data_IF_898487698691
#
_entry.id   IF_898487698691
#
_cell.length_a   1.000
_cell.length_b   1.000
_cell.length_c   1.000
_cell.angle_alpha   90.00
_cell.angle_beta   90.00
_cell.angle_gamma   90.00
#
_symmetry.space_group_name_H-M   'P 1'
#
loop_
_entity.id
_entity.type
_entity.pdbx_description
1 polymer ?
#
# COMPACT_ATOMS: atom_id res chain seq x y z
N UNK A 1 -5.24 -16.07 -26.16
CA UNK A 1 -4.58 -15.74 -24.37
C UNK A 1 -4.53 -14.92 -24.88
N UNK A 2 -4.86 -13.88 -23.29
CA UNK A 2 -4.61 -12.50 -23.00
C UNK A 2 -3.12 -12.92 -22.34
N UNK A 3 -2.04 -12.47 -23.19
CA UNK A 3 -0.36 -12.43 -22.30
C UNK A 3 -0.73 -11.91 -20.65
N UNK A 4 -1.33 -11.17 -20.39
CA UNK A 4 -1.45 -10.41 -19.21
C UNK A 4 -1.86 -11.34 -17.90
N UNK A 5 -2.47 -12.40 -18.70
CA UNK A 5 -3.38 -13.14 -17.02
C UNK A 5 -1.88 -13.39 -16.02
N UNK A 6 -1.85 -13.04 -14.65
CA UNK A 6 -0.98 -13.77 -13.57
C UNK A 6 -1.37 -15.23 -13.57
N UNK A 7 -0.31 -16.13 -14.10
CA UNK A 7 -0.15 -17.46 -13.52
C UNK A 7 0.47 -17.55 -11.80
N UNK A 8 -0.69 -17.99 -10.90
CA UNK A 8 -0.05 -18.46 -9.45
C UNK A 8 1.19 -18.73 -10.01
N UNK A 9 2.59 -18.78 -9.55
CA UNK A 9 3.73 -19.26 -9.30
C UNK A 9 3.73 -20.67 -8.48
N UNK A 10 4.02 -21.68 -9.57
CA UNK A 10 4.43 -23.13 -9.10
C UNK A 10 5.95 -23.38 -8.20
N UNK A 11 5.60 -24.62 -7.00
CA UNK A 11 6.99 -24.75 -6.59
C UNK A 11 7.36 -25.94 -7.85
N UNK A 12 8.67 -25.45 -8.02
CA UNK A 12 9.76 -26.06 -8.97
C UNK A 12 11.52 -26.46 -8.17
N UNK A 13 11.98 -27.46 -8.22
CA UNK A 13 13.46 -27.44 -8.09
C UNK A 13 14.00 -26.53 -8.46
N UNK A 14 13.90 -26.08 -9.18
CA UNK A 14 14.78 -24.96 -9.89
C UNK A 14 14.47 -23.49 -8.77
N UNK A 15 13.55 -23.54 -7.62
CA UNK A 15 13.47 -22.92 -6.69
C UNK A 15 14.54 -22.42 -5.65
N UNK A 16 15.02 -24.03 -5.23
CA UNK A 16 15.75 -24.87 -4.21
C UNK A 16 17.24 -24.46 -4.91
N UNK A 17 17.58 -23.57 -6.54
CA UNK A 17 18.78 -23.30 -6.69
C UNK A 17 19.46 -22.91 -5.57
N UNK A 18 21.45 -23.00 -5.40
CA UNK A 18 21.69 -22.24 -4.65
C UNK A 18 21.93 -20.18 -4.53
N UNK A 19 21.32 -20.27 -5.78
CA UNK A 19 21.23 -19.00 -6.21
C UNK A 19 20.09 -18.12 -5.20
N UNK A 20 19.06 -19.04 -4.83
CA UNK A 20 18.19 -18.55 -3.99
C UNK A 20 17.96 -18.79 -2.39
N UNK A 21 19.15 -18.92 -2.10
CA UNK A 21 19.54 -19.63 -0.72
C UNK A 21 19.42 -18.90 0.31
N UNK A 22 19.44 -17.42 -0.19
CA UNK A 22 19.66 -16.86 0.86
C UNK A 22 18.00 -15.78 1.05
N UNK A 23 17.31 -15.97 -0.17
CA UNK A 23 15.49 -15.94 0.27
C UNK A 23 15.16 -16.90 0.61
N UNK A 24 15.05 -18.10 1.00
CA UNK A 24 15.16 -19.16 1.61
C UNK A 24 15.14 -18.75 2.81
N UNK A 25 16.75 -18.65 3.97
CA UNK A 25 17.35 -18.59 4.59
C UNK A 25 16.32 -17.44 4.95
N UNK A 26 16.72 -16.09 4.65
CA UNK A 26 15.73 -14.58 5.22
C UNK A 26 14.58 -14.90 5.78
N UNK A 27 13.61 -15.39 4.59
CA UNK A 27 12.17 -15.78 4.82
C UNK A 27 12.17 -17.40 5.88
N UNK A 28 12.89 -18.02 5.54
CA UNK A 28 12.85 -19.11 7.18
C UNK A 28 13.11 -18.16 8.13
N UNK A 29 14.16 -17.78 8.55
CA UNK A 29 14.78 -16.85 9.79
C UNK A 29 13.38 -16.33 10.00
N UNK A 30 13.16 -15.47 9.58
CA UNK A 30 11.52 -14.21 9.74
C UNK A 30 10.54 -15.07 9.88
N UNK A 31 10.38 -15.54 9.41
CA UNK A 31 9.54 -17.12 9.90
C UNK A 31 9.44 -17.81 11.47
N UNK A 32 10.84 -17.92 10.96
CA UNK A 32 10.76 -18.44 12.74
C UNK A 32 11.10 -17.52 13.94
N UNK A 33 11.60 -15.98 14.13
CA UNK A 33 11.58 -14.83 14.58
C UNK A 33 10.22 -14.71 14.66
N UNK A 34 8.96 -14.14 14.17
CA UNK A 34 7.66 -13.75 13.95
C UNK A 34 6.75 -15.21 14.69
N UNK A 35 7.19 -16.56 14.65
CA UNK A 35 6.75 -17.00 15.10
C UNK A 35 6.83 -17.59 16.73
N UNK A 36 8.10 -17.50 17.29
CA UNK A 36 8.65 -17.62 18.25
C UNK A 36 8.25 -16.76 19.15
N UNK A 37 8.57 -15.25 19.10
CA UNK A 37 8.98 -13.95 19.54
C UNK A 37 7.52 -13.92 20.06
N UNK A 38 7.05 -13.18 21.07
CA UNK A 38 6.26 -12.60 22.04
C UNK A 38 6.01 -11.10 20.54
N UNK A 39 4.75 -10.66 20.49
CA UNK A 39 4.21 -9.36 19.91
C UNK A 39 5.20 -8.27 20.48
N UNK A 40 4.95 -7.88 21.37
CA UNK A 40 5.61 -6.73 21.90
C UNK A 40 7.11 -6.62 21.64
N UNK A 41 7.53 -7.60 21.81
CA UNK A 41 9.34 -7.94 21.40
C UNK A 41 9.41 -7.58 19.82
N UNK A 42 8.62 -8.42 19.13
CA UNK A 42 9.02 -8.24 17.97
C UNK A 42 8.57 -6.64 16.99
N UNK A 43 7.45 -6.14 17.59
CA UNK A 43 7.54 -4.31 18.04
C UNK A 43 8.44 -3.73 18.15
N UNK A 44 9.29 -4.02 19.48
CA UNK A 44 10.45 -3.32 19.60
C UNK A 44 11.44 -3.40 18.37
N UNK A 45 11.91 -4.83 18.62
CA UNK A 45 12.73 -5.23 17.26
C UNK A 45 12.31 -4.48 15.93
N UNK A 46 11.40 -4.66 14.94
CA UNK A 46 10.94 -3.62 14.14
C UNK A 46 11.43 -2.45 13.94
N UNK A 47 10.72 -2.26 15.13
CA UNK A 47 11.15 -0.60 15.55
C UNK A 47 12.74 0.20 15.69
N UNK A 48 13.39 -0.74 16.16
CA UNK A 48 15.23 -1.27 16.78
C UNK A 48 15.88 -0.98 15.16
N UNK A 49 15.19 -2.25 14.32
CA UNK A 49 15.82 -2.62 13.41
C UNK A 49 15.76 -1.47 12.03
N UNK A 50 14.64 -0.46 12.41
CA UNK A 50 13.84 0.92 11.53
C UNK A 50 15.20 2.16 12.13
N UNK A 51 15.45 2.05 13.00
CA UNK A 51 15.62 3.31 13.68
C UNK A 51 17.50 2.91 13.26
N UNK A 52 17.96 1.68 13.39
CA UNK A 52 19.32 1.12 13.11
C UNK A 52 19.59 1.19 11.46
N UNK A 53 18.44 1.05 10.80
CA UNK A 53 18.40 0.90 9.02
C UNK A 53 18.66 2.64 8.44
N UNK A 54 18.36 3.77 9.73
CA UNK A 54 18.20 5.26 9.10
C UNK A 54 19.80 5.57 9.44
N UNK A 55 20.48 4.94 10.04
CA UNK A 55 21.75 5.11 10.08
C UNK A 55 22.57 5.13 8.84
N UNK A 56 22.41 4.01 8.23
CA UNK A 56 23.03 3.67 6.70
C UNK A 56 22.25 3.74 5.51
N UNK A 57 21.25 4.68 5.69
CA UNK A 57 19.90 4.91 4.60
C UNK A 57 19.90 6.40 4.32
N UNK A 58 21.14 7.23 4.63
CA UNK A 58 21.25 8.49 4.30
C UNK A 58 20.36 9.10 2.69
N UNK A 59 20.21 8.73 1.91
CA UNK A 59 19.32 8.47 0.88
C UNK A 59 17.87 8.50 0.66
N UNK A 60 17.82 7.66 1.54
CA UNK A 60 16.02 7.29 1.78
C UNK A 60 15.97 8.34 2.81
N UNK A 61 16.65 8.19 3.98
CA UNK A 61 16.60 9.79 4.84
C UNK A 61 16.20 10.93 4.65
N UNK A 62 17.00 11.25 3.65
CA UNK A 62 16.88 12.43 2.08
C UNK A 62 15.83 12.79 1.75
N UNK A 63 15.21 11.54 1.03
CA UNK A 63 14.07 11.74 -0.01
C UNK A 63 12.97 11.86 1.35
N UNK A 64 12.59 11.03 2.38
CA UNK A 64 11.75 11.16 3.54
C UNK A 64 11.47 12.41 4.06
N UNK A 65 12.40 13.00 4.47
CA UNK A 65 12.48 14.30 4.81
C UNK A 65 12.16 15.21 3.92
N UNK A 66 12.34 14.90 2.81
CA UNK A 66 12.61 16.26 1.62
C UNK A 66 10.53 16.13 1.46
N UNK A 67 10.41 15.29 0.93
CA UNK A 67 8.55 14.67 1.09
C UNK A 67 7.91 14.95 1.99
N UNK A 68 8.91 15.23 3.45
CA UNK A 68 7.55 15.70 4.43
C UNK A 68 7.73 17.47 4.52
N UNK A 69 9.01 18.00 4.39
CA UNK A 69 8.97 19.42 3.91
C UNK A 69 8.60 19.91 3.06
N UNK A 70 8.08 19.37 1.62
CA UNK A 70 7.13 19.61 0.28
C UNK A 70 5.77 19.71 0.75
N UNK A 71 5.44 18.45 2.16
CA UNK A 71 4.25 18.40 2.00
C UNK A 71 3.50 19.69 2.80
N UNK A 72 4.39 19.41 4.19
CA UNK A 72 4.19 20.61 5.10
C UNK A 72 5.23 21.66 5.56
N UNK A 73 4.91 22.31 5.11
CA UNK A 73 6.15 23.62 4.77
C UNK A 73 6.47 24.91 6.12
N UNK A 74 4.97 24.67 6.40
CA UNK A 74 5.12 25.24 7.63
C UNK A 74 5.21 24.39 9.01
N UNK A 75 5.85 23.25 9.05
CA UNK A 75 5.97 22.45 9.89
C UNK A 75 7.48 23.02 10.57
N UNK A 76 7.83 23.30 11.72
CA UNK A 76 8.86 22.95 12.37
C UNK A 76 10.04 21.75 12.14
N UNK A 77 11.49 21.84 11.54
CA UNK A 77 12.24 21.35 11.76
C UNK A 77 12.22 20.08 12.41
N UNK A 78 12.44 20.62 13.70
CA UNK A 78 11.92 19.29 14.67
C UNK A 78 11.03 18.91 14.68
N UNK A 79 9.91 19.10 14.36
CA UNK A 79 8.89 18.00 13.67
C UNK A 79 9.09 17.28 12.47
N UNK A 80 9.64 17.88 11.92
CA UNK A 80 9.80 17.21 10.28
C UNK A 80 11.16 15.60 10.83
N UNK A 81 12.03 16.30 11.61
CA UNK A 81 12.86 15.26 11.94
C UNK A 81 12.04 14.13 12.67
N UNK A 82 11.22 14.68 14.09
CA UNK A 82 10.73 13.32 14.94
C UNK A 82 9.55 12.64 13.72
N UNK A 83 9.40 12.90 12.89
CA UNK A 83 8.40 12.38 11.82
C UNK A 83 8.86 11.10 10.72
N UNK A 84 10.48 12.05 10.19
CA UNK A 84 11.08 11.15 9.57
C UNK A 84 11.66 10.26 10.70
N UNK A 85 12.16 10.51 11.66
CA UNK A 85 12.48 8.58 12.75
C UNK A 85 11.24 7.94 12.89
N UNK A 86 10.63 8.48 13.30
CA UNK A 86 9.37 7.45 13.42
C UNK A 86 8.88 6.86 11.74
N UNK A 87 8.70 7.55 11.42
CA UNK A 87 8.51 6.84 9.58
C UNK A 87 9.70 5.74 9.62
N UNK A 88 11.01 6.25 9.47
CA UNK A 88 12.12 4.89 9.75
C UNK A 88 11.78 3.57 10.83
N UNK A 89 11.46 3.71 11.87
CA UNK A 89 11.08 3.04 12.65
C UNK A 89 9.69 1.82 12.32
N UNK A 90 8.89 2.92 11.65
CA UNK A 90 7.28 1.92 10.98
C UNK A 90 8.30 0.97 9.40
N UNK A 91 9.15 1.51 9.05
CA UNK A 91 10.08 1.04 8.10
C UNK A 91 10.59 -0.46 8.30
N UNK A 92 11.35 -0.43 9.68
CA UNK A 92 12.02 -1.55 9.78
C UNK A 92 10.68 -2.65 10.57
N UNK A 93 9.42 -1.91 11.12
CA UNK A 93 8.67 -2.69 11.77
C UNK A 93 7.75 -3.66 10.03
N UNK A 94 7.75 -2.89 9.54
CA UNK A 94 7.06 -3.47 8.17
C UNK A 94 7.75 -4.51 7.44
N UNK A 95 8.73 -4.78 8.01
CA UNK A 95 9.24 -6.17 7.52
C UNK A 95 9.28 -7.45 8.39
N UNK A 96 9.21 -6.96 9.85
CA UNK A 96 8.50 -7.79 10.27
C UNK A 96 7.12 -8.29 10.64
N UNK A 97 6.37 -6.74 10.38
CA UNK A 97 4.54 -6.98 9.56
C UNK A 97 4.85 -7.80 8.57
N UNK A 98 5.47 -7.87 7.54
CA UNK A 98 5.28 -8.87 6.59
C UNK A 98 5.58 -10.67 7.26
N UNK A 99 6.34 -10.56 8.17
CA UNK A 99 6.60 -12.27 8.60
C UNK A 99 5.30 -12.21 9.26
N UNK A 100 4.82 -11.44 9.84
CA UNK A 100 3.40 -11.39 10.90
C UNK A 100 2.33 -11.78 10.09
N UNK A 101 2.60 -11.00 8.95
CA UNK A 101 1.41 -10.92 7.63
C UNK A 101 0.99 -12.72 6.84
N UNK A 102 2.93 -13.08 6.72
CA UNK A 102 2.57 -14.39 5.71
C UNK A 102 2.86 -15.86 6.27
N UNK A 103 3.25 -15.34 7.72
CA UNK A 103 3.74 -16.78 8.12
C UNK A 103 3.42 -17.02 9.63
N UNK A 104 2.14 -16.15 10.43
CA UNK A 104 1.43 -16.31 11.51
C UNK A 104 0.15 -17.02 11.30
N UNK A 105 -0.55 -17.96 12.01
CA UNK A 105 -1.28 -18.55 11.79
C UNK A 105 -2.96 -17.34 12.47
N UNK A 106 -4.20 -17.80 11.47
CA UNK A 106 -4.91 -16.76 11.26
C UNK A 106 -5.76 -16.13 12.88
N UNK A 107 -5.57 -17.07 13.75
CA UNK A 107 -6.04 -16.80 15.09
C UNK A 107 -5.06 -16.26 15.76
N UNK A 108 -4.01 -15.85 15.64
CA UNK A 108 -3.13 -15.33 16.48
C UNK A 108 -2.85 -14.04 15.33
N UNK A 109 -2.67 -13.81 14.21
CA UNK A 109 -3.05 -12.55 13.56
C UNK A 109 -4.42 -11.99 14.01
N UNK A 110 -5.77 -12.30 14.03
CA UNK A 110 -7.13 -11.94 14.51
C UNK A 110 -6.99 -10.46 15.60
N UNK A 111 -5.94 -11.26 16.75
CA UNK A 111 -5.87 -10.36 17.96
C UNK A 111 -5.28 -9.06 17.58
N UNK A 112 -4.37 -8.89 17.01
CA UNK A 112 -3.87 -7.67 16.10
C UNK A 112 -4.80 -6.39 15.81
N UNK A 113 -6.31 -7.35 14.64
CA UNK A 113 -7.22 -6.25 14.25
C UNK A 113 -8.17 -5.41 15.15
N UNK A 114 -8.48 -4.81 14.59
CA UNK A 114 -9.78 -3.77 15.48
C UNK A 114 -10.55 -3.21 14.18
N UNK A 115 -11.85 -4.14 14.07
CA UNK A 115 -12.78 -3.59 12.71
C UNK A 115 -13.14 -2.16 13.32
N UNK A 116 -12.84 -1.29 12.93
CA UNK A 116 -13.37 0.61 13.26
C UNK A 116 -14.30 0.97 12.56
N UNK A 117 -14.28 0.94 11.47
CA UNK A 117 -15.91 1.33 10.55
C UNK A 117 -15.81 0.82 9.62
N UNK A 118 -15.90 -0.67 9.34
CA UNK A 118 -15.92 -1.28 7.45
C UNK A 118 -18.02 -1.36 7.04
N UNK A 119 -18.87 -0.54 7.68
CA UNK A 119 -20.06 -1.28 6.77
C UNK A 119 -20.41 -0.51 5.95
N UNK A 120 -19.78 0.20 5.07
CA UNK A 120 -20.23 0.78 3.63
C UNK A 120 -19.85 -0.53 2.94
N UNK A 121 -18.25 -0.55 3.14
CA UNK A 121 -18.06 -2.03 2.42
C UNK A 121 -18.62 -3.25 2.62
N UNK A 122 -19.31 -3.50 3.68
CA UNK A 122 -20.03 -4.81 3.60
C UNK A 122 -21.77 -4.52 3.15
N UNK A 123 -22.25 -2.96 3.09
CA UNK A 123 -22.78 -3.16 2.38
C UNK A 123 -23.16 -2.78 1.25
N UNK A 124 -21.87 -2.36 0.64
CA UNK A 124 -21.85 -2.10 -0.74
C UNK A 124 -21.43 -3.64 -1.50
N UNK A 125 -20.96 -4.80 -0.31
CA UNK A 125 -20.97 -6.12 -0.84
C UNK A 125 -22.09 -7.01 -0.98
N UNK A 126 -23.14 -6.61 -0.08
CA UNK A 126 -24.47 -6.85 -0.21
C UNK A 126 -25.67 -6.52 -1.73
N UNK A 127 -24.86 -5.61 -1.63
CA UNK A 127 -25.61 -4.83 -2.84
C UNK A 127 -25.63 -5.26 -4.27
N UNK A 128 -24.26 -6.02 -4.15
CA UNK A 128 -23.66 -6.69 -5.36
C UNK A 128 -22.88 -5.93 -6.35
N UNK A 129 -22.73 -4.54 -6.00
CA UNK A 129 -22.07 -3.30 -6.73
C UNK A 129 -20.70 -3.72 -5.59
N UNK A 130 -19.76 -3.67 -7.02
CA UNK A 130 -18.41 -3.65 -6.92
C UNK A 130 -17.68 -2.68 -6.31
N UNK A 131 -16.43 -2.68 -5.39
CA UNK A 131 -15.53 -1.43 -4.95
C UNK A 131 -13.92 -1.52 -5.16
N UNK A 132 -14.49 -0.36 -5.76
CA UNK A 132 -12.73 0.46 -5.69
C UNK A 132 -12.42 0.84 -4.77
N UNK A 133 -11.55 0.01 -3.41
CA UNK A 133 -11.09 0.16 -2.45
C UNK A 133 -9.86 1.17 -2.91
N UNK A 134 -9.81 2.31 -2.29
CA UNK A 134 -8.49 3.43 -2.48
C UNK A 134 -7.85 3.25 -1.15
N UNK A 135 -6.76 2.49 -1.23
CA UNK A 135 -5.53 2.90 -0.35
C UNK A 135 -4.47 3.28 -0.27
N UNK A 136 -3.50 3.58 0.59
CA UNK A 136 -2.25 4.29 0.48
C UNK A 136 -1.18 3.61 0.69
N UNK A 137 -0.48 3.86 0.30
CA UNK A 137 0.93 2.98 0.47
C UNK A 137 1.61 2.99 1.48
N UNK A 138 1.01 2.39 2.28
CA UNK A 138 1.25 2.72 4.43
C UNK A 138 2.56 1.78 4.20
N UNK A 139 3.51 1.87 5.35
CA UNK A 139 4.51 0.68 5.24
C UNK A 139 4.22 -0.29 6.13
N UNK A 140 2.64 -0.85 6.53
CA UNK A 140 2.24 -1.69 7.03
C UNK A 140 1.03 -2.30 6.07
N UNK A 141 1.61 -2.25 4.95
CA UNK A 141 0.00 -2.47 3.69
C UNK A 141 -0.30 -3.85 3.76
N UNK A 142 0.32 -4.66 4.12
CA UNK A 142 0.81 -6.62 4.04
C UNK A 142 -0.51 -6.71 5.38
N UNK A 143 0.09 -5.94 6.76
CA UNK A 143 -1.09 -6.36 7.33
C UNK A 143 -2.64 -5.97 7.28
N UNK A 144 -2.87 -4.80 6.26
CA UNK A 144 -4.02 -4.19 6.05
C UNK A 144 -4.41 -5.25 5.24
N UNK A 145 -3.89 -5.60 4.17
CA UNK A 145 -4.70 -6.42 2.78
C UNK A 145 -5.20 -7.86 3.90
N UNK A 146 -4.48 -8.72 4.32
CA UNK A 146 -4.77 -9.74 5.60
C UNK A 146 -5.74 -9.55 6.14
N UNK A 147 -5.93 -8.41 6.82
CA UNK A 147 -6.79 -8.20 7.62
C UNK A 147 -8.52 -7.57 6.97
N UNK A 148 -8.52 -6.92 6.10
CA UNK A 148 -9.54 -6.72 4.79
C UNK A 148 -10.18 -8.65 5.12
N UNK A 149 -8.95 -9.29 4.25
CA UNK A 149 -9.07 -10.86 3.92
C UNK A 149 -9.93 -11.68 5.33
N UNK A 150 -9.49 -11.96 6.61
CA UNK A 150 -9.76 -12.17 7.31
C UNK A 150 -10.94 -11.40 8.15
N UNK A 151 -11.53 -10.46 7.65
CA UNK A 151 -12.58 -10.00 8.11
C UNK A 151 -13.74 -10.37 7.17
N UNK A 152 -13.27 -11.25 6.49
CA UNK A 152 -14.79 -11.78 5.54
C UNK A 152 -14.58 -10.42 4.38
N UNK A 153 -13.78 -9.45 4.47
CA UNK A 153 -14.10 -8.33 3.15
C UNK A 153 -12.53 -8.32 1.96
N UNK A 154 -12.25 -9.72 1.97
CA UNK A 154 -10.73 -9.52 1.23
C UNK A 154 -11.32 -9.24 -0.22
N UNK A 155 -10.28 -9.08 -1.14
CA UNK A 155 -10.58 -9.24 -2.61
C UNK A 155 -9.43 -9.14 -3.35
N UNK A 156 -8.86 -8.39 -4.38
CA UNK A 156 -8.30 -8.44 -5.61
C UNK A 156 -7.23 -7.62 -5.11
N UNK A 157 -5.90 -8.05 -4.97
CA UNK A 157 -4.81 -7.25 -4.97
C UNK A 157 -3.98 -6.35 -6.65
N UNK A 158 -3.90 -5.42 -7.13
CA UNK A 158 -2.92 -5.07 -8.13
C UNK A 158 -1.76 -6.01 -7.77
N UNK A 159 -0.87 -6.66 -8.74
CA UNK A 159 0.06 -7.24 -8.22
C UNK A 159 1.36 -7.10 -9.45
N UNK A 160 2.97 -6.77 -9.22
CA UNK A 160 3.85 -7.00 -9.98
C UNK A 160 4.34 -8.60 -9.72
N UNK A 161 4.99 -9.31 -10.17
CA UNK A 161 5.84 -10.12 -10.10
C UNK A 161 6.83 -10.11 -9.57
N UNK A 162 7.46 -10.55 -8.10
CA UNK A 162 8.84 -10.08 -8.14
C UNK A 162 10.48 -11.11 -9.21
N UNK A 163 11.61 -10.19 -9.41
CA UNK A 163 12.15 -10.38 -10.55
C UNK A 163 12.58 -11.87 -9.81
N UNK A 164 12.83 -12.01 -8.49
CA UNK A 164 13.30 -13.72 -8.02
C UNK A 164 11.82 -14.46 -7.71
N UNK A 165 12.60 -15.32 -8.46
CA UNK A 165 11.36 -16.64 -8.35
C UNK A 165 10.71 -16.85 -7.19
N UNK A 166 11.89 -17.15 -6.55
CA UNK A 166 11.87 -17.81 -4.92
C UNK A 166 11.10 -16.84 -4.03
N UNK A 167 11.45 -15.42 -4.15
CA UNK A 167 10.58 -14.56 -3.46
C UNK A 167 9.09 -14.60 -4.11
N UNK A 168 9.26 -14.49 -5.63
CA UNK A 168 7.78 -14.25 -5.97
C UNK A 168 6.43 -15.36 -5.56
N UNK A 169 7.26 -16.54 -5.57
CA UNK A 169 6.88 -17.67 -4.98
C UNK A 169 6.13 -17.25 -3.71
N UNK A 170 7.34 -17.00 -2.74
CA UNK A 170 6.66 -16.61 -1.01
C UNK A 170 5.85 -15.56 -1.04
N UNK A 171 6.22 -14.56 -1.77
CA UNK A 171 5.21 -13.35 -1.63
C UNK A 171 3.42 -13.68 -2.21
N UNK A 172 3.28 -14.23 -3.30
CA UNK A 172 2.24 -14.91 -3.87
C UNK A 172 0.98 -15.43 -2.87
N UNK A 173 1.73 -16.75 -2.24
CA UNK A 173 1.24 -17.61 -1.28
C UNK A 173 1.40 -16.63 0.06
N UNK A 174 2.03 -15.76 0.30
CA UNK A 174 1.79 -14.99 1.62
C UNK A 174 0.32 -14.15 1.30
N UNK A 175 0.26 -13.16 0.17
CA UNK A 175 -0.64 -12.52 -0.31
C UNK A 175 -2.24 -13.60 -0.41
N UNK A 176 -2.15 -14.47 -0.55
CA UNK A 176 -3.13 -15.48 -1.47
C UNK A 176 -3.87 -16.41 -0.41
N UNK A 177 -2.81 -16.84 0.82
CA UNK A 177 -3.51 -18.16 1.74
C UNK A 177 -4.63 -17.67 2.60
N UNK A 178 -4.86 -16.35 2.32
CA UNK A 178 -5.55 -15.85 3.84
C UNK A 178 -7.09 -15.27 2.50
N UNK A 179 -7.31 -15.20 1.71
CA UNK A 179 -8.83 -15.08 1.12
C UNK A 179 -8.50 -14.27 -0.07
N UNK A 180 -7.51 -13.59 0.05
CA UNK A 180 -7.38 -12.31 -1.07
C UNK A 180 -7.29 -12.95 -2.12
N UNK A 181 -7.08 -12.54 -3.57
CA UNK A 181 -6.72 -12.98 -5.33
C UNK A 181 -6.06 -11.70 -5.58
N UNK A 182 -5.05 -12.07 -6.39
CA UNK A 182 -4.23 -11.35 -7.60
C UNK A 182 -4.63 -11.16 -8.86
N UNK A 183 -4.44 -9.78 -9.37
CA UNK A 183 -4.27 -9.37 -11.01
C UNK A 183 -3.26 -8.86 -10.93
N UNK A 184 -2.88 -9.07 -12.42
CA UNK A 184 -1.50 -8.26 -13.07
C UNK A 184 -1.32 -7.14 -13.14
N UNK A 185 -0.80 -5.90 -12.58
CA UNK A 185 -1.15 -5.02 -13.01
C UNK A 185 -1.14 -3.90 -14.30
N UNK A 186 -0.94 -4.88 -15.41
CA UNK A 186 -1.10 -4.84 -16.89
C UNK A 186 -2.14 -5.13 -16.74
N UNK A 187 -3.23 -6.08 -16.65
CA UNK A 187 -4.64 -6.90 -17.17
C UNK A 187 -5.51 -5.22 -16.21
N UNK A 188 -5.98 -4.43 -16.89
CA UNK A 188 -6.97 -3.42 -16.60
C UNK A 188 -8.46 -4.00 -16.89
N UNK A 189 -8.24 -4.76 -18.11
CA UNK A 189 -9.87 -5.48 -18.58
C UNK A 189 -9.72 -6.42 -17.49
N UNK A 190 -8.82 -7.36 -16.60
CA UNK A 190 -9.50 -7.93 -15.67
C UNK A 190 -9.60 -7.23 -14.04
N UNK A 191 -9.05 -5.58 -13.94
CA UNK A 191 -9.81 -5.22 -13.21
C UNK A 191 -10.96 -4.97 -12.97
N UNK A 192 -11.69 -4.34 -14.32
CA UNK A 192 -12.87 -4.08 -14.35
C UNK A 192 -13.88 -5.05 -14.40
N UNK A 193 -13.42 -6.34 -14.85
CA UNK A 193 -14.37 -7.38 -15.18
C UNK A 193 -14.61 -7.36 -13.24
N UNK A 194 -13.46 -7.58 -12.57
CA UNK A 194 -13.50 -8.04 -11.14
C UNK A 194 -14.85 -7.13 -10.67
N UNK A 195 -14.82 -5.73 -10.70
CA UNK A 195 -15.13 -4.83 -10.46
C UNK A 195 -16.91 -4.77 -10.63
N UNK A 196 -17.13 -5.24 -12.18
CA UNK A 196 -18.18 -5.21 -12.41
C UNK A 196 -19.38 -6.45 -12.02
N UNK A 197 -18.41 -7.81 -11.47
CA UNK A 197 -18.81 -9.06 -11.06
C UNK A 197 -18.93 -8.38 -9.44
N UNK A 198 -19.12 -7.50 -8.78
CA UNK A 198 -18.74 -7.11 -7.59
C UNK A 198 -18.35 -7.66 -6.54
N UNK A 199 -16.95 -7.26 -6.97
CA UNK A 199 -15.65 -7.83 -6.13
C UNK A 199 -15.38 -6.22 -5.69
N UNK A 200 -14.22 -6.58 -4.97
CA UNK A 200 -13.39 -5.63 -4.14
C UNK A 200 -12.17 -5.93 -5.42
N UNK A 201 -11.54 -4.60 -5.53
CA UNK A 201 -10.02 -4.28 -6.13
C UNK A 201 -9.60 -3.26 -5.29
N UNK A 202 -8.70 -3.83 -4.01
CA UNK A 202 -7.67 -2.69 -4.02
C UNK A 202 -6.52 -2.45 -4.67
N UNK A 203 -6.57 -0.63 -5.14
CA UNK A 203 -6.00 -0.36 -5.71
C UNK A 203 -5.20 1.54 -4.88
N UNK A 204 -4.14 2.02 -5.42
CA UNK A 204 -3.49 2.62 -4.59
C UNK A 204 -2.65 3.78 -5.10
N UNK A 205 -3.26 5.27 -5.48
CA UNK A 205 -3.10 5.91 -6.32
C UNK A 205 -2.38 7.07 -5.87
N UNK A 206 -1.56 6.80 -4.69
CA UNK A 206 -1.00 7.66 -4.13
C UNK A 206 0.79 7.37 -4.40
N UNK A 207 1.03 6.99 -4.95
CA UNK A 207 2.38 6.81 -6.17
C UNK A 207 2.78 7.86 -7.40
N UNK A 208 4.00 8.56 -7.49
CA UNK A 208 4.11 8.88 -8.76
C UNK A 208 4.89 7.75 -9.78
N UNK A 209 4.01 7.87 -10.91
CA UNK A 209 3.97 6.62 -11.95
C UNK A 209 4.42 7.43 -13.12
N UNK A 210 4.76 8.47 -13.11
CA UNK A 210 5.24 9.24 -14.03
C UNK A 210 4.03 9.57 -15.04
N UNK A 211 4.46 10.53 -15.86
CA UNK A 211 3.49 11.46 -17.04
C UNK A 211 2.41 10.40 -18.18
N UNK A 212 2.65 9.32 -17.96
CA UNK A 212 1.64 8.02 -18.63
C UNK A 212 0.63 7.91 -17.71
N UNK A 213 -0.36 8.42 -18.39
CA UNK A 213 -1.71 8.37 -17.24
C UNK A 213 -1.97 9.11 -16.30
N UNK A 214 -1.65 10.20 -16.37
CA UNK A 214 -1.50 11.05 -15.29
C UNK A 214 -1.55 12.54 -15.27
N UNK A 215 -2.08 13.10 -14.19
CA UNK A 215 -2.12 14.75 -14.32
C UNK A 215 -1.34 15.07 -13.27
N UNK A 216 -1.48 16.65 -13.67
CA UNK A 216 -0.70 17.10 -12.39
C UNK A 216 -2.10 18.15 -11.45
N UNK A 217 -2.11 17.78 -10.28
CA UNK A 217 -3.02 17.92 -9.51
C UNK A 217 -2.55 18.46 -7.96
N UNK A 218 -3.27 19.31 -7.40
CA UNK A 218 -2.80 19.69 -5.73
C UNK A 218 -2.35 17.93 -4.73
N UNK A 219 -1.46 18.08 -4.19
CA UNK A 219 -1.24 17.07 -3.27
C UNK A 219 -0.45 17.70 -2.15
N UNK A 220 -1.27 17.54 -1.12
CA UNK A 220 -0.89 18.26 -0.01
C UNK A 220 -0.29 19.55 -0.15
N UNK A 221 0.91 20.26 -0.15
CA UNK A 221 1.41 21.68 -0.28
C UNK A 221 1.67 21.88 -1.25
N UNK A 222 2.08 20.50 -2.43
CA UNK A 222 2.34 20.50 -3.86
C UNK A 222 1.21 20.81 -5.22
N UNK A 223 1.06 21.84 -5.69
CA UNK A 223 -0.34 22.42 -6.53
C UNK A 223 -0.15 21.35 -7.64
N UNK A 224 1.32 21.05 -8.16
CA UNK A 224 1.32 20.26 -9.50
C UNK A 224 2.21 19.15 -9.00
N UNK A 225 1.41 18.16 -8.43
CA UNK A 225 1.93 17.09 -8.43
C UNK A 225 1.40 16.04 -9.25
N UNK A 226 2.36 15.20 -10.10
CA UNK A 226 1.73 14.15 -10.26
C UNK A 226 1.13 12.68 -10.34
N UNK A 227 -0.34 12.84 -10.77
CA UNK A 227 -0.85 11.90 -10.19
C UNK A 227 -1.88 10.98 -11.20
N UNK A 228 -1.87 9.59 -10.66
CA UNK A 228 -2.69 9.14 -11.93
C UNK A 228 -3.70 9.07 -11.94
N UNK A 229 -4.57 8.66 -13.54
CA UNK A 229 -5.92 8.79 -14.06
C UNK A 229 -6.44 7.49 -13.72
N UNK A 230 -5.38 6.20 -13.06
CA UNK A 230 -6.15 4.87 -13.11
C UNK A 230 -7.86 4.56 -12.44
N UNK A 231 -7.62 5.42 -10.94
CA UNK A 231 -8.89 6.02 -10.53
C UNK A 231 -9.89 5.87 -11.27
N UNK A 232 -10.06 7.19 -12.42
CA UNK A 232 -10.80 7.49 -12.91
C UNK A 232 -11.41 6.62 -13.90
N UNK A 233 -10.77 5.96 -14.58
CA UNK A 233 -10.64 4.90 -15.49
C UNK A 233 -11.35 3.61 -15.26
N UNK A 234 -10.85 3.27 -14.30
CA UNK A 234 -11.56 2.04 -13.53
C UNK A 234 -12.67 2.51 -13.15
N UNK A 235 -13.06 3.46 -12.35
CA UNK A 235 -14.72 3.93 -11.66
C UNK A 235 -15.35 3.99 -12.88
N UNK A 236 -15.27 4.27 -13.78
CA UNK A 236 -16.20 5.10 -14.65
C UNK A 236 -16.37 4.14 -15.63
N UNK A 237 -15.81 3.20 -15.89
CA UNK A 237 -16.00 2.03 -17.09
C UNK A 237 -16.59 0.70 -16.13
N UNK A 238 -16.20 0.74 -14.73
CA UNK A 238 -16.93 -0.19 -14.34
C UNK A 238 -18.12 -0.03 -13.26
N UNK A 239 -18.32 1.31 -13.13
CA UNK A 239 -19.61 1.83 -12.30
C UNK A 239 -19.52 0.94 -10.70
N UNK A 240 -18.04 1.07 -10.23
CA UNK A 240 -18.04 0.67 -8.87
C UNK A 240 -17.89 1.95 -7.93
N UNK A 241 -18.44 1.43 -6.91
CA UNK A 241 -18.09 2.23 -5.33
C UNK A 241 -16.77 2.71 -5.40
N UNK A 242 -16.39 3.77 -4.63
CA UNK A 242 -15.23 4.26 -4.29
C UNK A 242 -15.42 4.48 -3.06
N UNK A 243 -14.73 3.44 -2.24
CA UNK A 243 -14.21 3.99 -0.73
C UNK A 243 -12.45 4.22 -0.43
N UNK A 244 -12.25 5.08 0.18
CA UNK A 244 -11.41 4.89 0.86
C UNK A 244 -10.80 4.12 2.06
N UNK A 245 -9.97 3.47 1.99
CA UNK A 245 -9.25 2.62 3.11
C UNK A 245 -8.25 2.59 3.71
N UNK A 246 -7.69 2.23 4.97
CA UNK A 246 -6.42 2.24 5.73
C UNK A 246 -6.47 1.03 6.54
N UNK A 247 -5.46 0.54 7.26
CA UNK A 247 -5.16 -0.34 7.94
C UNK A 247 -4.11 0.33 8.99
N UNK A 248 -4.05 1.45 9.91
CA UNK A 248 -2.87 1.73 10.54
C UNK A 248 -3.04 1.54 11.80
N UNK A 249 -1.86 1.21 12.44
CA UNK A 249 -1.06 0.66 13.92
C UNK A 249 -1.50 1.74 14.84
N UNK A 250 -2.44 1.48 15.85
CA UNK A 250 -2.63 2.50 16.84
C UNK A 250 -1.45 2.67 17.86
N UNK A 251 -1.66 3.57 18.73
CA UNK A 251 -0.96 3.30 20.34
C UNK A 251 -0.60 2.25 21.01
N UNK A 252 -1.47 1.49 20.96
CA UNK A 252 -1.92 0.45 21.72
C UNK A 252 -1.39 -1.49 20.95
N UNK A 253 -0.84 -0.67 19.85
CA UNK A 253 -0.11 -1.31 18.88
C UNK A 253 -1.06 -2.56 17.90
N UNK A 254 -2.58 -2.16 17.86
CA UNK A 254 -3.49 -2.63 16.99
C UNK A 254 -3.37 -2.26 15.98
N UNK A 255 -4.13 -2.80 14.94
CA UNK A 255 -4.54 -2.46 13.89
C UNK A 255 -5.91 -1.42 13.16
N UNK A 256 -6.20 -0.51 13.33
CA UNK A 256 -7.23 -0.22 12.74
C UNK A 256 -8.07 -0.35 11.26
N UNK A 257 -8.62 -0.89 11.27
CA UNK A 257 -9.53 -1.16 9.08
C UNK A 257 -10.54 -0.75 8.88
N UNK A 258 -10.63 0.51 8.11
CA UNK A 258 -11.28 1.59 7.87
C UNK A 258 -11.48 1.61 6.61
N UNK A 259 -12.82 1.32 6.44
CA UNK A 259 -13.60 1.43 4.58
C UNK A 259 -14.69 1.85 4.62
N UNK A 260 -15.10 2.81 5.18
CA UNK A 260 -16.20 3.41 5.54
C UNK A 260 -16.92 4.63 5.29
N UNK A 261 -16.26 5.27 3.97
CA UNK A 261 -16.61 6.54 3.45
C UNK A 261 -16.68 5.96 2.20
N UNK A 262 -18.04 5.90 1.20
CA UNK A 262 -18.25 5.68 0.03
C UNK A 262 -18.75 7.38 -1.13
N UNK A 263 -17.69 7.53 -1.61
CA UNK A 263 -16.95 8.64 -2.35
C UNK A 263 -17.64 8.75 -4.09
N UNK A 264 -18.36 7.80 -3.99
CA UNK A 264 -18.68 7.90 -6.05
C UNK A 264 -19.80 8.59 -6.04
N UNK A 265 -20.76 8.93 -5.25
CA UNK A 265 -21.36 9.92 -5.66
C UNK A 265 -20.96 11.55 -6.13
N UNK A 266 -20.39 11.70 -5.21
CA UNK A 266 -19.57 13.64 -5.79
C UNK A 266 -18.35 13.11 -6.65
N UNK A 267 -17.75 11.98 -7.26
CA UNK A 267 -16.82 11.47 -7.65
C UNK A 267 -16.93 12.15 -9.12
N UNK A 268 -15.64 13.18 -9.80
CA UNK A 268 -15.58 13.92 -10.64
C UNK A 268 -16.17 13.26 -12.04
N UNK A 269 -16.85 12.97 -13.16
CA UNK A 269 -16.46 11.69 -13.95
C UNK A 269 -16.55 12.93 -15.22
N UNK A 270 -15.89 12.21 -16.10
CA UNK A 270 -15.38 12.85 -17.45
C UNK A 270 -14.33 13.63 -17.55
N UNK A 271 -13.96 13.92 -16.43
CA UNK A 271 -12.57 15.06 -16.02
C UNK A 271 -12.01 14.72 -15.18
N UNK A 272 -10.64 14.47 -15.53
CA UNK A 272 -9.41 13.34 -15.17
C UNK A 272 -8.83 14.37 -13.86
N UNK A 273 -8.48 15.85 -14.41
CA UNK A 273 -7.84 16.44 -13.40
C UNK A 273 -8.69 16.50 -12.18
N UNK A 274 -9.99 17.24 -12.43
CA UNK A 274 -11.18 17.28 -10.86
C UNK A 274 -11.23 16.06 -10.46
N UNK A 275 -11.45 14.49 -11.02
CA UNK A 275 -11.48 13.25 -10.58
C UNK A 275 -9.82 12.85 -9.88
N UNK A 276 -8.78 13.29 -10.46
CA UNK A 276 -7.61 13.06 -9.56
C UNK A 276 -7.23 14.26 -8.51
N UNK A 277 -7.49 15.42 -8.20
CA UNK A 277 -7.72 16.45 -7.69
C UNK A 277 -8.66 16.06 -6.24
N UNK A 278 -9.75 15.41 -6.85
CA UNK A 278 -10.82 15.00 -5.83
C UNK A 278 -10.45 13.88 -4.82
N UNK A 279 -9.72 12.38 -5.31
CA UNK A 279 -9.21 11.79 -4.57
C UNK A 279 -7.75 12.15 -4.05
N UNK A 280 -7.67 12.99 -4.14
CA UNK A 280 -6.27 13.53 -3.68
C UNK A 280 -6.50 13.57 -2.63
N UNK A 281 -7.33 14.08 -2.30
CA UNK A 281 -7.93 15.06 -0.67
C UNK A 281 -8.58 13.56 0.22
N UNK A 282 -8.90 13.18 -0.37
CA UNK A 282 -9.20 11.58 0.16
C UNK A 282 -7.80 10.90 1.15
N UNK A 283 -6.58 10.45 -0.14
CA UNK A 283 -5.45 10.12 0.17
C UNK A 283 -4.94 11.39 1.44
N UNK A 284 -4.90 12.56 1.04
CA UNK A 284 -4.18 13.28 1.84
C UNK A 284 -4.86 13.02 3.42
N UNK A 285 -6.58 12.73 3.82
CA UNK A 285 -6.83 12.59 4.64
C UNK A 285 -6.95 11.10 5.56
N UNK A 286 -6.64 10.03 4.33
CA UNK A 286 -6.27 9.05 5.02
C UNK A 286 -4.68 9.08 5.49
N UNK A 287 -3.52 9.45 4.61
CA UNK A 287 -2.24 10.20 5.62
C UNK A 287 -1.83 10.62 7.14
N UNK A 288 -2.77 11.67 6.84
CA UNK A 288 -3.31 12.43 8.21
C UNK A 288 -3.26 11.59 9.15
N UNK A 289 -4.00 10.59 9.35
CA UNK A 289 -4.29 9.57 10.44
C UNK A 289 -3.34 9.04 11.16
N UNK A 290 -1.79 8.77 10.32
CA UNK A 290 -1.08 8.05 10.66
C UNK A 290 0.17 8.26 9.68
N UNK A 291 0.37 9.90 9.78
CA UNK A 291 1.41 10.48 8.53
C UNK A 291 2.65 9.51 8.97
N UNK A 292 2.89 9.25 9.73
CA UNK A 292 4.77 8.35 10.33
C UNK A 292 4.38 6.97 9.52
N UNK A 293 3.17 6.13 9.55
CA UNK A 293 3.13 5.36 8.77
C UNK A 293 3.18 5.44 7.37
N UNK A 294 3.17 6.16 6.12
CA UNK A 294 2.87 6.32 5.31
C UNK A 294 4.28 6.01 4.69
N UNK A 295 4.29 5.72 3.14
CA UNK A 295 5.71 5.30 2.43
C UNK A 295 6.71 6.64 2.21
N UNK A 296 6.62 7.08 2.71
CA UNK A 296 7.74 8.62 2.62
C UNK A 296 8.93 7.77 1.90
N UNK A 297 9.12 7.16 1.73
CA UNK A 297 10.93 7.09 1.15
C UNK A 297 10.38 6.35 -0.14
N UNK A 298 9.07 6.82 -1.07
CA UNK A 298 9.12 6.79 -2.38
C UNK A 298 8.90 8.40 -2.57
N UNK A 299 9.86 8.88 -3.75
CA UNK A 299 9.94 9.93 -4.42
C UNK A 299 8.34 10.70 -5.14
N UNK A 300 7.59 11.15 -4.37
CA UNK A 300 6.43 11.00 -4.37
C UNK A 300 6.14 12.46 -5.51
N UNK A 301 7.32 13.29 -5.65
CA UNK A 301 6.90 14.43 -6.38
C UNK A 301 7.91 14.88 -7.29
N UNK A 302 8.49 13.61 -7.69
CA UNK A 302 9.80 13.60 -8.62
C UNK A 302 9.36 14.13 -9.96
N UNK A 303 8.25 13.85 -10.60
CA UNK A 303 7.92 14.03 -12.13
C UNK A 303 7.12 15.71 -12.06
N UNK A 304 8.08 16.67 -12.86
CA UNK A 304 7.47 17.73 -13.05
C UNK A 304 6.38 17.89 -14.53
N UNK A 305 5.89 19.16 -14.27
CA UNK A 305 4.87 19.33 -15.13
C UNK A 305 5.63 19.43 -16.62
N UNK A 306 6.23 20.52 -16.02
CA UNK A 306 7.41 21.05 -17.22
C UNK A 306 8.00 19.95 -18.13
N UNK A 307 8.29 19.65 -19.01
CA UNK A 307 9.05 18.41 -19.81
C UNK A 307 10.63 18.59 -19.66
N UNK A 308 10.89 19.66 -19.62
CA UNK A 308 12.39 20.67 -19.87
C UNK A 308 13.36 20.53 -18.69
N UNK A 309 12.14 20.54 -16.98
CA UNK A 309 12.48 20.57 -16.30
C UNK A 309 12.93 19.18 -15.95
N UNK A 310 14.54 19.44 -15.60
CA UNK A 310 14.90 17.81 -15.18
C UNK A 310 14.06 16.91 -13.61
N UNK A 311 13.68 15.44 -13.99
CA UNK A 311 13.30 14.63 -13.14
C UNK A 311 13.67 14.69 -11.97
N UNK A 312 12.98 14.68 -10.83
CA UNK A 312 13.44 14.75 -9.48
C UNK A 312 14.30 15.98 -9.20
N UNK A 313 14.30 16.80 -9.47
CA UNK A 313 14.57 18.33 -9.09
C UNK A 313 14.39 18.91 -7.54
N UNK A 314 13.42 18.53 -7.34
CA UNK A 314 12.72 18.94 -6.04
C UNK A 314 12.88 18.27 -4.84
N UNK A 315 14.11 16.93 -4.87
CA UNK A 315 14.95 16.26 -4.04
C UNK A 315 16.29 16.26 -4.57
N UNK A 316 17.31 17.28 -5.33
CA UNK A 316 18.34 18.01 -5.28
C UNK A 316 18.78 19.05 -3.90
#
# INVERSE_FOLDING_TARGET
>A
MSKDKLTPPEFSLSLLHPKNWGVWLGFGLLALVVNILPYRILLSLGRKLGQIGMRYGAKRVHVATRNIELSFPDKPQQEIQHLVEENFKNTGMALIETGITWFWPTWRFKTLIVDKDTHAMREKSKQGQGVLLCCVHALNLEITARAFGVLGIGGYGVFRPHNNPAYNFIQYWGRTHNGNKLIDRKDVKQMIRVLRDGERLFYLPDHDYGRNKSVFVPFFAIEDACTTTGTSILAYTSKCAIIPGSGFRNSDGKYEIMADKCIEADYPQKDEVAAAAYMNKYVEELILRAPEQWMWLHKRYKTMQDENVEKGIRYK
#
